data_IF_615618434153
#
_entry.id   IF_615618434153
#
_cell.length_a   1.000
_cell.length_b   1.000
_cell.length_c   1.000
_cell.angle_alpha   90.00
_cell.angle_beta   90.00
_cell.angle_gamma   90.00
#
_symmetry.space_group_name_H-M   'P 1'
#
loop_
_entity.id
_entity.type
_entity.pdbx_description
1 polymer ?
#
# COMPACT_ATOMS: atom_id res chain seq x y z
N UNK A 1 40.21 -1.62 -36.43
CA UNK A 1 39.71 -1.33 -35.15
C UNK A 1 39.34 -0.22 -34.41
N UNK A 2 38.36 0.33 -34.67
CA UNK A 2 36.88 1.34 -34.31
C UNK A 2 35.81 0.87 -33.66
N UNK A 3 35.23 -0.85 -33.43
CA UNK A 3 33.95 -0.99 -33.20
C UNK A 3 33.94 -1.38 -31.76
N UNK A 4 35.34 -1.45 -31.25
CA UNK A 4 35.13 -1.63 -29.58
C UNK A 4 35.04 -0.97 -28.72
N UNK A 5 35.04 0.73 -29.27
CA UNK A 5 35.16 1.72 -28.42
C UNK A 5 33.60 2.15 -28.32
N UNK A 6 32.86 1.41 -29.20
CA UNK A 6 31.58 2.30 -29.12
C UNK A 6 30.96 1.52 -28.40
N UNK A 7 31.06 0.38 -28.04
CA UNK A 7 30.46 -0.62 -26.84
C UNK A 7 29.98 -0.26 -25.82
N UNK A 8 31.34 0.03 -25.51
CA UNK A 8 31.67 0.54 -23.80
C UNK A 8 31.06 1.92 -23.56
N UNK A 9 30.82 2.37 -24.60
CA UNK A 9 30.18 4.46 -24.10
C UNK A 9 28.57 4.02 -24.32
N UNK A 10 28.01 3.06 -25.37
CA UNK A 10 26.65 2.85 -25.12
C UNK A 10 26.10 1.93 -23.64
N UNK A 11 27.33 0.93 -23.19
CA UNK A 11 26.61 0.58 -21.99
C UNK A 11 27.08 1.32 -21.21
N UNK A 12 27.66 2.19 -20.46
CA UNK A 12 28.21 3.02 -19.81
C UNK A 12 26.54 3.91 -19.75
N UNK A 13 26.24 4.57 -20.69
CA UNK A 13 25.00 5.57 -20.29
C UNK A 13 24.01 4.72 -20.61
N UNK A 14 23.84 3.75 -20.58
CA UNK A 14 22.49 2.65 -19.88
C UNK A 14 22.57 2.37 -18.50
N UNK A 15 23.88 2.55 -18.22
CA UNK A 15 23.51 2.37 -16.61
C UNK A 15 23.20 3.08 -16.22
N UNK A 16 23.36 4.87 -16.32
CA UNK A 16 22.96 6.09 -15.54
C UNK A 16 21.77 6.00 -15.62
N UNK A 17 20.78 5.02 -15.86
CA UNK A 17 19.36 5.99 -15.79
C UNK A 17 18.93 5.40 -14.82
N UNK A 18 19.44 5.50 -13.17
CA UNK A 18 18.65 5.44 -12.02
C UNK A 18 17.56 6.96 -12.33
N UNK A 19 16.36 6.18 -12.90
CA UNK A 19 15.05 7.15 -12.18
C UNK A 19 15.11 6.94 -10.42
N UNK A 20 15.42 8.13 -10.20
CA UNK A 20 15.05 8.25 -8.61
C UNK A 20 14.10 7.53 -8.18
N UNK A 21 13.45 6.48 -7.56
CA UNK A 21 12.34 6.48 -6.78
C UNK A 21 12.40 8.01 -5.86
N UNK A 22 11.44 8.16 -6.37
CA UNK A 22 10.05 9.31 -5.02
C UNK A 22 9.62 8.10 -4.27
N UNK A 23 10.13 8.48 -2.60
CA UNK A 23 9.08 7.75 -1.75
C UNK A 23 8.92 9.10 -0.72
N UNK A 24 7.57 8.71 -0.53
CA UNK A 24 6.70 9.70 0.26
C UNK A 24 6.48 8.80 1.47
N UNK A 25 7.06 9.45 2.98
CA UNK A 25 6.37 8.93 4.31
C UNK A 25 5.12 9.54 4.87
N UNK A 26 4.00 8.89 5.31
CA UNK A 26 3.17 9.11 5.58
C UNK A 26 2.76 8.97 7.30
N UNK A 27 2.75 9.70 7.82
CA UNK A 27 2.45 9.34 9.42
C UNK A 27 0.92 9.46 9.76
N UNK A 28 0.36 8.69 10.14
CA UNK A 28 -1.08 8.58 10.33
C UNK A 28 -1.53 8.61 11.55
N UNK A 29 -2.30 9.06 12.02
CA UNK A 29 -3.45 8.38 13.56
C UNK A 29 -4.67 8.28 13.45
N UNK A 30 -4.43 6.37 13.64
CA UNK A 30 -5.75 6.29 12.66
C UNK A 30 -6.66 5.31 14.21
N UNK A 31 -7.53 5.36 13.74
CA UNK A 31 -8.81 5.02 14.89
C UNK A 31 -9.68 3.91 14.36
N UNK A 32 -10.04 2.93 14.80
CA UNK A 32 -10.20 1.60 14.07
C UNK A 32 -12.10 2.00 14.68
N UNK A 33 -12.58 1.67 13.74
CA UNK A 33 -14.27 1.42 13.90
C UNK A 33 -14.50 -0.25 13.09
N UNK A 34 -14.84 -0.92 14.14
CA UNK A 34 -15.10 -2.61 13.27
C UNK A 34 -16.70 -2.45 13.31
N UNK A 35 -17.25 -3.53 12.47
CA UNK A 35 -18.49 -4.01 12.45
C UNK A 35 -18.14 -5.48 13.38
N UNK A 36 -18.70 -6.34 14.44
CA UNK A 36 -18.76 -7.05 14.94
C UNK A 36 -18.13 -8.32 14.49
N UNK A 37 -17.54 -9.12 15.53
CA UNK A 37 -16.48 -10.05 15.72
C UNK A 37 -15.28 -9.85 15.08
N UNK A 38 -14.51 -8.79 14.64
CA UNK A 38 -13.16 -8.42 14.33
C UNK A 38 -12.23 -8.40 15.72
N UNK A 39 -10.96 -9.71 16.15
CA UNK A 39 -10.66 -9.47 17.28
C UNK A 39 -9.43 -8.22 17.18
N UNK A 40 -9.59 -6.77 18.19
CA UNK A 40 -8.79 -6.14 17.68
C UNK A 40 -7.20 -6.47 17.85
N UNK A 41 -6.55 -6.21 17.01
CA UNK A 41 -5.20 -5.85 16.86
C UNK A 41 -4.03 -4.83 17.59
N UNK A 42 -3.08 -5.70 17.70
CA UNK A 42 -2.10 -4.49 18.34
C UNK A 42 -2.00 -3.29 17.75
N UNK A 43 -2.21 -3.19 16.00
CA UNK A 43 -2.26 -2.15 14.94
C UNK A 43 -3.55 -1.41 15.05
N UNK A 44 -4.59 -1.91 16.39
CA UNK A 44 -5.61 -0.40 15.90
C UNK A 44 -5.22 0.39 16.66
N UNK A 45 -4.80 0.81 17.51
CA UNK A 45 -4.84 2.41 18.23
C UNK A 45 -3.23 2.75 18.20
N UNK A 46 -2.66 3.10 17.20
CA UNK A 46 -1.33 3.29 17.02
C UNK A 46 -1.09 4.10 15.60
N UNK A 47 -0.38 5.38 15.98
CA UNK A 47 0.20 5.96 14.97
C UNK A 47 1.04 5.12 13.94
N UNK A 48 0.78 4.67 12.96
CA UNK A 48 1.48 4.33 11.40
C UNK A 48 1.79 4.57 10.56
N UNK A 49 2.76 4.39 10.01
CA UNK A 49 4.06 4.83 8.92
C UNK A 49 3.66 4.17 8.02
N UNK A 50 3.16 4.80 7.21
CA UNK A 50 3.07 4.15 5.44
C UNK A 50 3.82 4.97 4.59
N UNK A 51 4.72 4.40 4.00
CA UNK A 51 5.52 4.46 2.54
C UNK A 51 4.90 4.31 1.52
N UNK A 52 5.07 5.71 1.06
CA UNK A 52 4.29 5.32 -0.72
C UNK A 52 5.76 5.60 -2.11
N UNK A 53 6.24 4.61 -2.18
CA UNK A 53 7.35 4.69 -3.27
C UNK A 53 6.72 4.39 -4.47
N UNK A 54 7.13 5.62 -5.89
CA UNK A 54 6.50 5.41 -6.91
C UNK A 54 6.96 4.31 -8.05
N UNK A 55 7.97 3.42 -7.01
CA UNK A 55 8.07 2.26 -8.16
C UNK A 55 7.62 0.87 -7.71
N UNK A 56 7.61 1.21 -6.64
CA UNK A 56 7.40 -0.57 -5.56
C UNK A 56 5.68 -0.38 -5.24
N UNK A 57 5.26 0.99 -4.29
CA UNK A 57 4.00 0.90 -4.14
C UNK A 57 3.53 1.59 -2.69
N UNK A 58 2.29 1.33 -2.53
CA UNK A 58 2.37 1.64 -0.63
C UNK A 58 2.20 0.25 -0.19
N UNK A 59 3.08 0.81 1.45
CA UNK A 59 3.43 -0.45 2.42
C UNK A 59 3.47 0.54 4.00
N UNK A 60 3.12 -0.45 4.97
CA UNK A 60 3.27 -0.27 5.91
C UNK A 60 4.00 -1.54 6.96
N UNK A 61 3.65 -1.67 7.72
CA UNK A 61 4.43 -2.75 8.90
C UNK A 61 3.33 -3.95 8.64
N UNK A 62 2.18 -3.60 8.60
CA UNK A 62 0.67 -4.69 8.56
C UNK A 62 0.30 -4.90 7.18
N UNK A 63 0.43 -4.05 6.32
CA UNK A 63 -0.13 -4.04 4.86
C UNK A 63 0.83 -3.90 3.94
N UNK A 64 1.17 -4.40 2.43
CA UNK A 64 1.68 -3.73 1.32
C UNK A 64 0.82 -3.86 -0.17
N UNK A 65 0.77 -2.61 -0.59
CA UNK A 65 0.68 -3.20 -2.07
C UNK A 65 1.46 -2.99 -3.21
N UNK A 66 1.84 -3.72 -4.04
CA UNK A 66 2.65 -3.43 -5.11
C UNK A 66 2.10 -2.27 -5.75
N UNK A 67 2.90 -1.91 -6.61
CA UNK A 67 2.19 -0.63 -7.31
C UNK A 67 1.30 -0.85 -8.54
N UNK A 68 0.88 -2.27 -8.75
CA UNK A 68 0.01 -2.39 -9.63
C UNK A 68 -1.06 -2.68 -9.20
N UNK A 69 -1.10 -2.80 -7.93
CA UNK A 69 -2.55 -2.55 -6.45
C UNK A 69 -2.78 -1.07 -6.65
N UNK A 70 -1.85 -0.04 -6.90
CA UNK A 70 -2.11 1.56 -6.74
C UNK A 70 -2.50 2.06 -7.68
N UNK A 71 -3.32 3.34 -7.76
CA UNK A 71 -3.56 3.95 -8.51
C UNK A 71 -3.51 5.24 -7.89
N UNK A 72 -2.99 6.29 -8.56
CA UNK A 72 -2.47 7.26 -8.31
C UNK A 72 -3.52 7.99 -9.27
N UNK A 73 -4.60 8.86 -8.65
CA UNK A 73 -5.68 9.67 -9.03
C UNK A 73 -4.89 10.93 -8.84
N UNK A 74 -5.48 12.14 -9.43
CA UNK A 74 -5.42 13.70 -9.25
C UNK A 74 -5.32 14.15 -7.80
N UNK A 75 -6.38 13.37 -7.11
CA UNK A 75 -6.90 14.26 -5.35
C UNK A 75 -6.87 13.05 -4.93
N UNK A 76 -6.44 11.73 -5.17
CA UNK A 76 -6.14 10.47 -4.46
C UNK A 76 -5.27 9.34 -4.75
N UNK A 77 -4.72 8.53 -3.67
CA UNK A 77 -4.22 7.55 -4.00
C UNK A 77 -5.22 6.30 -3.63
N UNK A 78 -5.49 5.42 -4.28
CA UNK A 78 -6.11 4.60 -4.01
C UNK A 78 -5.40 2.65 -4.30
N UNK A 79 -5.48 2.11 -3.12
CA UNK A 79 -4.50 0.93 -3.36
C UNK A 79 -5.36 -0.37 -3.01
N UNK A 80 -5.56 -1.19 -3.92
CA UNK A 80 -7.01 -2.49 -3.47
C UNK A 80 -5.94 -3.81 -3.99
N UNK A 81 -6.43 -4.75 -3.46
CA UNK A 81 -5.85 -6.05 -3.24
C UNK A 81 -6.76 -6.84 -3.34
N UNK A 82 -6.84 -8.28 -3.63
CA UNK A 82 -7.68 -8.99 -3.21
C UNK A 82 -6.78 -10.65 -3.31
N UNK A 83 -6.92 -11.67 -2.04
CA UNK A 83 -6.27 -12.58 -1.95
C UNK A 83 -7.16 -13.68 -1.53
N UNK A 84 -6.67 -14.84 -2.61
CA UNK A 84 -7.31 -15.87 -2.14
C UNK A 84 -6.72 -16.96 -1.36
N UNK A 85 -6.76 -16.79 0.23
CA UNK A 85 -5.75 -17.97 1.00
C UNK A 85 -6.77 -18.53 1.14
N UNK A 86 -6.27 -19.91 0.67
CA UNK A 86 -6.97 -21.12 1.09
C UNK A 86 -6.15 -21.75 2.33
N UNK A 87 -6.43 -21.25 3.71
CA UNK A 87 -6.11 -21.50 4.94
C UNK A 87 -7.58 -21.91 5.47
N UNK A 88 -7.69 -23.00 6.58
CA UNK A 88 -8.46 -23.96 7.17
C UNK A 88 -10.07 -22.83 7.39
N UNK A 89 -10.25 -21.86 7.64
CA UNK A 89 -11.02 -20.89 7.87
C UNK A 89 -11.67 -19.72 7.34
N UNK A 90 -10.55 -18.94 6.55
CA UNK A 90 -10.86 -18.00 5.34
C UNK A 90 -10.46 -18.30 4.16
N UNK A 91 -11.33 -17.79 3.12
CA UNK A 91 -11.53 -18.75 1.45
C UNK A 91 -11.23 -17.36 0.68
N UNK A 92 -11.14 -15.80 1.17
CA UNK A 92 -11.07 -14.97 0.21
C UNK A 92 -10.52 -13.63 1.30
N UNK A 93 -9.53 -12.58 0.86
CA UNK A 93 -9.40 -11.60 1.59
C UNK A 93 -9.17 -10.29 0.70
N UNK A 94 -10.00 -8.95 0.74
CA UNK A 94 -9.87 -7.90 0.22
C UNK A 94 -9.53 -7.09 0.96
N UNK A 95 -8.48 -6.07 0.41
CA UNK A 95 -8.09 -4.96 1.27
C UNK A 95 -7.78 -3.76 0.22
N UNK A 96 -8.60 -2.65 0.83
CA UNK A 96 -8.31 -1.56 0.41
C UNK A 96 -7.94 -0.69 1.03
N UNK A 97 -6.89 0.50 0.60
CA UNK A 97 -6.54 1.81 1.42
C UNK A 97 -6.97 3.01 0.49
N UNK A 98 -7.12 3.88 0.69
CA UNK A 98 -7.19 5.16 0.31
C UNK A 98 -6.84 6.56 0.97
N UNK A 99 -5.68 7.55 0.42
CA UNK A 99 -5.67 8.38 0.47
C UNK A 99 -5.72 9.59 0.10
N UNK A 100 -6.51 10.55 0.70
CA UNK A 100 -6.66 12.17 0.17
C UNK A 100 -5.52 12.97 0.40
N UNK A 101 -5.40 13.36 -0.60
CA UNK A 101 -4.06 14.52 -0.96
C UNK A 101 -4.24 15.74 -0.19
N UNK A 102 -5.80 16.16 -0.63
CA UNK A 102 -6.21 17.42 0.06
C UNK A 102 -5.88 17.84 1.82
N UNK A 103 -6.64 16.66 2.56
CA UNK A 103 -6.99 16.79 3.95
C UNK A 103 -6.16 15.48 4.50
N UNK A 104 -5.30 15.00 3.57
CA UNK A 104 -4.35 13.61 4.47
C UNK A 104 -5.16 12.81 4.97
N UNK A 105 -6.58 12.39 4.88
CA UNK A 105 -7.40 11.44 5.43
C UNK A 105 -6.81 10.22 4.84
N UNK A 106 -6.75 8.99 5.44
CA UNK A 106 -6.28 7.78 4.78
C UNK A 106 -7.10 6.76 5.79
N UNK A 107 -8.17 6.23 4.63
CA UNK A 107 -9.15 5.15 5.23
C UNK A 107 -9.05 3.60 4.59
N UNK A 108 -8.38 2.81 5.64
CA UNK A 108 -7.57 1.40 5.37
C UNK A 108 -9.17 0.56 5.49
N UNK A 109 -9.87 -0.33 4.42
CA UNK A 109 -10.77 -1.20 4.74
C UNK A 109 -10.04 -2.87 4.36
N UNK A 110 -10.49 -3.83 4.96
CA UNK A 110 -10.37 -5.12 5.00
C UNK A 110 -11.37 -6.01 5.42
N UNK A 111 -11.69 -6.77 4.62
CA UNK A 111 -12.59 -7.62 4.67
C UNK A 111 -12.21 -9.40 4.17
N UNK A 112 -13.02 -10.21 5.13
CA UNK A 112 -12.70 -11.52 5.17
C UNK A 112 -14.19 -12.09 4.76
N UNK A 113 -13.86 -13.16 3.65
CA UNK A 113 -14.90 -14.05 3.49
C UNK A 113 -14.61 -15.34 4.23
N UNK A 114 -15.39 -16.01 5.21
CA UNK A 114 -15.50 -17.39 6.16
C UNK A 114 -15.86 -18.54 5.22
N UNK A 115 -15.53 -19.68 5.21
CA UNK A 115 -16.07 -21.10 4.80
C UNK A 115 -17.67 -20.90 4.80
N UNK A 116 -17.65 -20.96 5.75
CA UNK A 116 -19.86 -20.24 5.45
C UNK A 116 -20.31 -19.69 5.21
N UNK A 117 -19.43 -18.71 4.20
CA UNK A 117 -20.03 -17.63 3.60
C UNK A 117 -20.59 -16.10 4.41
N UNK A 118 -19.77 -16.05 5.73
CA UNK A 118 -19.74 -14.99 6.98
C UNK A 118 -19.12 -14.35 6.20
N UNK A 119 -19.12 -12.63 6.18
CA UNK A 119 -18.20 -11.97 6.10
C UNK A 119 -17.90 -11.13 7.20
N UNK A 120 -16.24 -11.07 7.52
CA UNK A 120 -16.18 -10.22 8.58
C UNK A 120 -15.13 -8.67 7.67
N UNK A 121 -15.53 -7.03 8.16
CA UNK A 121 -14.89 -6.52 8.01
C UNK A 121 -14.55 -5.33 8.66
N UNK A 122 -13.78 -4.88 8.81
CA UNK A 122 -12.98 -3.57 9.66
C UNK A 122 -12.60 -2.14 8.75
N UNK A 123 -12.49 -1.28 9.67
CA UNK A 123 -12.27 0.23 8.67
C UNK A 123 -11.32 0.51 9.89
N UNK A 124 -10.44 1.37 9.38
CA UNK A 124 -9.64 2.36 10.10
C UNK A 124 -9.52 3.56 9.23
N UNK A 125 -9.81 4.45 10.51
CA UNK A 125 -9.61 5.76 9.26
C UNK A 125 -9.17 6.99 10.36
N UNK A 126 -7.98 7.66 10.12
CA UNK A 126 -7.28 8.99 10.20
C UNK A 126 -6.49 10.23 9.08
N UNK A 127 -6.31 11.00 10.10
CA UNK A 127 -5.43 12.07 9.72
C UNK A 127 -4.17 11.51 9.27
N UNK A 128 -3.52 12.23 8.24
CA UNK A 128 -2.10 11.94 7.89
C UNK A 128 -1.20 13.16 7.95
N UNK A 129 0.14 12.70 7.89
CA UNK A 129 1.01 14.21 8.11
C UNK A 129 1.73 13.56 6.68
N UNK A 130 2.43 13.97 6.31
CA UNK A 130 3.84 13.60 5.05
C UNK A 130 4.97 14.18 5.58
N UNK A 131 5.22 12.85 5.87
CA UNK A 131 6.89 13.29 6.72
C UNK A 131 8.27 12.93 5.26
N UNK A 132 8.85 13.95 5.14
CA UNK A 132 9.92 14.09 3.65
C UNK A 132 9.34 13.37 2.95
#
# INVERSE_FOLDING_TARGET
MTSLRSFVLFFLVFCFSFVHAKTINIECDLKITTSNEWAEQASDDQKELWVYDDQVGLKTNHVNYSLAECKLGEEELVCEKYTQEIDSKTVAHYQKTYLNRYNLLLKDYSEFEKQDKQFSSRMREGTCMLTN
#
